data_IF_608403521025
#
_entry.id   IF_608403521025
#
_cell.length_a   1.000
_cell.length_b   1.000
_cell.length_c   1.000
_cell.angle_alpha   90.00
_cell.angle_beta   90.00
_cell.angle_gamma   90.00
#
_symmetry.space_group_name_H-M   'P 1'
#
loop_
_entity.id
_entity.type
_entity.pdbx_description
1 polymer ?
#
# COMPACT_ATOMS: atom_id res chain seq x y z
N UNK A 1 -6.10 7.03 -21.36
CA UNK A 1 -4.38 7.41 -21.88
C UNK A 1 -4.43 8.97 -21.84
N UNK A 2 -3.57 9.33 -21.13
CA UNK A 2 -3.63 10.84 -20.98
C UNK A 2 -2.50 11.51 -22.23
N UNK A 3 -2.98 12.11 -23.84
CA UNK A 3 -2.12 11.94 -24.56
C UNK A 3 -1.48 13.85 -24.47
N UNK A 4 -1.87 14.46 -23.69
CA UNK A 4 -1.26 15.70 -23.10
C UNK A 4 -0.16 16.00 -22.06
N UNK A 5 0.05 14.74 -21.04
CA UNK A 5 0.52 14.30 -19.88
C UNK A 5 2.18 14.99 -20.81
N UNK A 6 2.79 15.91 -19.69
CA UNK A 6 4.25 15.78 -20.17
C UNK A 6 4.95 14.92 -18.93
N UNK A 7 5.47 13.36 -19.36
CA UNK A 7 5.67 12.73 -17.90
C UNK A 7 6.95 13.20 -17.74
N UNK A 8 7.04 13.02 -16.40
CA UNK A 8 8.75 13.79 -15.59
C UNK A 8 9.44 12.83 -15.33
N UNK A 9 10.77 12.76 -15.93
CA UNK A 9 12.03 11.82 -14.75
C UNK A 9 12.68 12.76 -13.55
N UNK A 10 12.36 11.80 -12.64
CA UNK A 10 13.41 12.27 -11.67
C UNK A 10 14.71 11.24 -11.39
N UNK A 11 15.98 11.70 -11.18
CA UNK A 11 16.80 10.73 -11.14
C UNK A 11 17.88 11.55 -10.46
N UNK A 12 18.98 10.56 -9.60
CA UNK A 12 20.07 11.41 -9.07
C UNK A 12 20.85 11.93 -9.47
N UNK A 13 22.24 12.62 -9.34
CA UNK A 13 23.38 13.48 -10.16
C UNK A 13 24.29 12.37 -10.29
N UNK A 14 23.80 10.62 -10.50
CA UNK A 14 24.94 10.08 -10.79
C UNK A 14 25.74 10.24 -11.98
N UNK A 15 26.55 10.05 -12.99
CA UNK A 15 27.41 10.37 -14.21
C UNK A 15 26.56 9.71 -15.03
N UNK A 16 25.78 9.07 -14.97
CA UNK A 16 25.07 8.31 -15.52
C UNK A 16 23.49 9.11 -16.34
N UNK A 17 23.29 9.84 -15.14
CA UNK A 17 22.13 10.88 -16.15
C UNK A 17 22.43 12.00 -16.13
N UNK A 18 23.65 12.47 -15.78
CA UNK A 18 24.43 13.61 -16.22
C UNK A 18 24.68 14.07 -17.67
N UNK A 19 25.13 13.00 -18.57
CA UNK A 19 25.57 12.44 -19.39
C UNK A 19 25.00 12.93 -20.78
N UNK A 20 25.46 13.93 -22.04
CA UNK A 20 25.04 14.59 -22.72
C UNK A 20 23.58 13.37 -23.73
N UNK A 21 23.96 12.54 -23.75
CA UNK A 21 23.35 10.94 -24.36
C UNK A 21 22.65 10.99 -23.90
N UNK A 22 22.03 10.92 -22.41
CA UNK A 22 21.20 10.58 -21.89
C UNK A 22 20.09 11.70 -21.56
N UNK A 23 20.34 13.26 -21.46
CA UNK A 23 19.86 13.85 -21.94
C UNK A 23 18.91 14.62 -22.77
N UNK A 24 19.81 13.61 -24.19
CA UNK A 24 19.13 13.92 -25.50
C UNK A 24 17.80 12.95 -25.39
N UNK A 25 18.51 11.48 -25.12
CA UNK A 25 17.54 10.58 -25.41
C UNK A 25 15.92 10.54 -24.59
N UNK A 26 16.20 11.43 -23.34
CA UNK A 26 14.63 11.49 -22.49
C UNK A 26 14.32 12.68 -23.12
N UNK A 27 14.31 13.73 -24.17
CA UNK A 27 13.97 14.72 -24.30
C UNK A 27 13.56 14.48 -25.85
N UNK A 28 13.93 13.40 -26.79
CA UNK A 28 13.14 12.67 -27.71
C UNK A 28 12.50 11.81 -27.11
N UNK A 29 12.02 11.07 -26.19
CA UNK A 29 11.15 10.59 -25.74
C UNK A 29 10.07 11.61 -24.89
N UNK A 30 10.27 12.84 -25.09
CA UNK A 30 9.18 13.73 -25.08
C UNK A 30 9.29 14.06 -22.86
N UNK A 31 10.02 13.67 -22.11
CA UNK A 31 10.18 13.74 -20.87
C UNK A 31 10.59 14.81 -20.52
N UNK A 32 10.21 15.65 -19.51
CA UNK A 32 10.86 16.42 -18.43
C UNK A 32 12.04 15.85 -17.02
N UNK A 33 13.32 16.04 -17.65
CA UNK A 33 14.22 15.11 -16.20
C UNK A 33 14.71 16.54 -15.86
N UNK A 34 14.28 15.99 -14.47
CA UNK A 34 14.54 17.30 -12.99
C UNK A 34 15.36 15.94 -12.34
N UNK A 35 16.19 16.42 -11.84
CA UNK A 35 17.24 16.77 -10.98
C UNK A 35 17.33 17.12 -9.47
N UNK A 36 17.45 16.28 -8.50
CA UNK A 36 17.36 17.10 -7.02
C UNK A 36 18.45 17.79 -6.52
N UNK A 37 18.34 19.23 -5.99
CA UNK A 37 19.33 20.23 -5.84
C UNK A 37 20.37 19.18 -4.72
N UNK A 38 21.28 19.50 -4.54
CA UNK A 38 22.66 18.95 -4.14
C UNK A 38 22.03 18.67 -2.57
N UNK A 39 21.41 19.22 -1.94
CA UNK A 39 21.25 18.97 -0.41
C UNK A 39 19.77 18.86 -0.22
N UNK A 40 19.06 17.64 -1.00
CA UNK A 40 17.48 17.33 -1.20
C UNK A 40 17.66 16.15 -0.91
N UNK A 41 18.01 15.20 -0.77
CA UNK A 41 18.02 14.01 -0.44
C UNK A 41 16.79 13.05 -0.56
N UNK A 42 15.75 13.75 0.40
CA UNK A 42 14.53 13.20 0.34
C UNK A 42 13.56 12.65 -0.88
N UNK A 43 13.85 13.50 -2.12
CA UNK A 43 13.80 13.42 -3.22
C UNK A 43 13.86 12.19 -3.91
N UNK A 44 14.87 11.43 -4.02
CA UNK A 44 14.93 9.47 -3.79
C UNK A 44 14.92 8.79 -2.65
N UNK A 45 14.26 9.11 -1.93
CA UNK A 45 13.78 8.27 -0.85
C UNK A 45 12.67 7.42 -1.03
N UNK A 46 12.15 7.12 -2.24
CA UNK A 46 10.53 6.26 -2.30
C UNK A 46 11.69 4.66 -2.94
N UNK A 47 12.79 5.73 -3.82
CA UNK A 47 13.32 4.61 -5.11
C UNK A 47 14.32 4.09 -3.74
N UNK A 48 15.40 4.73 -2.72
CA UNK A 48 16.07 4.40 -1.94
C UNK A 48 15.53 3.39 -0.68
N UNK A 49 14.31 3.36 -0.28
CA UNK A 49 13.35 2.77 0.60
C UNK A 49 13.43 1.67 -0.58
N UNK A 50 12.53 1.43 -1.61
CA UNK A 50 12.43 0.33 -2.34
C UNK A 50 13.79 -0.77 -2.26
N UNK A 51 14.60 -0.11 -2.93
CA UNK A 51 15.75 -1.01 -2.61
C UNK A 51 16.30 -1.93 -1.24
N UNK A 52 16.25 -0.92 -0.41
CA UNK A 52 16.28 -1.16 1.01
C UNK A 52 15.33 -2.55 1.55
N UNK A 53 14.05 -2.43 0.94
CA UNK A 53 13.06 -3.51 1.02
C UNK A 53 13.50 -4.72 0.15
N UNK A 54 14.11 -5.02 -1.18
CA UNK A 54 14.15 -5.45 -2.02
C UNK A 54 15.56 -6.42 -1.10
N UNK A 55 16.64 -5.43 -0.95
CA UNK A 55 17.83 -6.17 -0.63
C UNK A 55 17.83 -6.97 0.81
N UNK A 56 16.59 -6.17 1.94
CA UNK A 56 16.17 -7.27 2.93
C UNK A 56 15.55 -8.15 2.63
N UNK A 57 14.83 -8.48 2.02
CA UNK A 57 13.90 -9.72 1.65
C UNK A 57 14.80 -11.01 0.67
N UNK A 58 15.61 -10.50 -0.42
CA UNK A 58 16.65 -11.09 -1.00
C UNK A 58 17.82 -12.02 0.00
N UNK A 59 18.30 -10.87 1.18
CA UNK A 59 19.17 -11.58 2.38
C UNK A 59 18.89 -12.26 3.18
N UNK A 60 17.32 -12.86 2.85
CA UNK A 60 16.90 -14.20 3.97
C UNK A 60 16.76 -15.56 2.25
N UNK A 61 17.27 -15.34 1.37
CA UNK A 61 17.47 -15.86 0.26
C UNK A 61 18.74 -16.40 -0.15
N UNK A 62 18.56 -17.81 -0.49
CA UNK A 62 19.75 -18.51 -1.25
C UNK A 62 19.82 -17.82 -2.29
N UNK A 63 20.86 -17.51 -3.11
CA UNK A 63 21.15 -17.20 -4.70
C UNK A 63 22.02 -17.90 -4.86
N UNK A 64 22.08 -18.62 -6.05
CA UNK A 64 22.53 -20.03 -6.20
C UNK A 64 23.62 -19.19 -7.57
N UNK A 65 22.64 -18.48 -8.76
CA UNK A 65 23.41 -18.27 -10.24
C UNK A 65 22.53 -17.19 -10.23
N UNK A 66 23.13 -16.21 -11.55
CA UNK A 66 22.83 -14.61 -11.74
C UNK A 66 21.08 -15.02 -12.39
N UNK A 67 21.09 -16.02 -12.73
CA UNK A 67 19.52 -16.19 -13.45
C UNK A 67 18.45 -15.81 -12.35
N UNK A 68 18.67 -17.16 -11.06
CA UNK A 68 17.78 -17.14 -10.24
C UNK A 68 17.87 -15.89 -9.51
N UNK A 69 19.01 -15.14 -9.11
CA UNK A 69 19.36 -14.06 -8.89
C UNK A 69 18.17 -12.87 -9.71
N UNK A 70 17.82 -12.95 -11.14
CA UNK A 70 17.81 -11.92 -11.72
C UNK A 70 15.52 -12.49 -11.26
N UNK A 71 15.28 -13.62 -11.36
CA UNK A 71 13.93 -14.32 -10.96
C UNK A 71 13.87 -14.13 -9.37
N UNK A 72 14.52 -14.27 -8.86
CA UNK A 72 14.14 -13.60 -7.10
C UNK A 72 14.35 -11.93 -7.08
N UNK A 73 14.76 -11.19 -7.33
CA UNK A 73 14.56 -9.69 -7.67
C UNK A 73 13.20 -9.59 -8.44
N UNK A 74 12.85 -10.38 -9.87
CA UNK A 74 11.42 -9.86 -9.89
C UNK A 74 10.31 -10.34 -9.23
N UNK A 75 10.58 -11.29 -8.39
CA UNK A 75 9.39 -12.03 -7.71
C UNK A 75 9.43 -11.57 -6.15
N UNK A 76 10.06 -10.34 -5.85
CA UNK A 76 9.81 -9.70 -4.68
C UNK A 76 9.67 -8.26 -5.53
N UNK A 77 9.74 -7.69 -6.44
CA UNK A 77 9.25 -6.65 -6.82
C UNK A 77 7.58 -6.75 -6.88
N UNK A 78 7.45 -8.49 -7.80
CA UNK A 78 6.08 -8.29 -8.18
C UNK A 78 5.39 -8.90 -6.58
N UNK A 79 5.63 -9.28 -6.09
CA UNK A 79 4.96 -9.43 -4.45
C UNK A 79 4.59 -7.86 -3.72
N UNK A 80 6.02 -6.99 -3.96
CA UNK A 80 5.81 -5.63 -3.23
C UNK A 80 4.19 -4.95 -4.12
N UNK A 81 4.58 -4.86 -5.53
CA UNK A 81 3.71 -4.21 -6.28
C UNK A 81 2.28 -5.16 -6.00
N UNK A 82 2.02 -6.34 -5.85
CA UNK A 82 0.85 -7.12 -6.07
C UNK A 82 -0.33 -7.05 -5.00
N UNK A 83 1.03 -8.01 -4.13
CA UNK A 83 0.37 -8.61 -2.79
C UNK A 83 0.72 -7.64 -1.65
N UNK A 84 1.49 -6.97 -1.58
CA UNK A 84 1.92 -6.05 -0.46
C UNK A 84 1.09 -4.90 0.42
N UNK A 85 -0.10 -4.89 0.97
CA UNK A 85 -0.49 -3.77 1.58
C UNK A 85 0.37 -2.60 2.13
N UNK A 86 0.51 -1.13 1.63
CA UNK A 86 0.98 -0.23 2.68
C UNK A 86 0.38 0.88 3.08
N UNK A 87 0.80 1.46 4.08
CA UNK A 87 0.32 2.33 4.74
C UNK A 87 -0.20 3.39 4.45
N UNK A 88 0.80 4.28 3.26
CA UNK A 88 0.50 5.39 2.77
C UNK A 88 -0.63 5.57 1.73
N UNK A 89 -1.11 4.49 0.76
CA UNK A 89 -2.10 4.58 0.42
C UNK A 89 -3.31 4.20 1.02
N UNK A 90 -3.27 4.07 2.37
CA UNK A 90 -4.70 3.48 3.20
C UNK A 90 -4.92 2.17 3.13
N UNK A 91 -3.31 1.12 2.99
CA UNK A 91 -3.67 -0.26 3.11
C UNK A 91 -3.82 -0.93 1.54
N UNK A 92 -3.65 -0.55 0.48
CA UNK A 92 -3.89 -0.85 -1.09
C UNK A 92 -2.59 -1.08 -1.26
N UNK A 93 -2.68 -1.96 -2.46
CA UNK A 93 -1.22 -2.40 -3.25
C UNK A 93 -0.52 -1.46 -4.28
N UNK A 94 0.31 -0.88 -4.82
CA UNK A 94 0.88 0.14 -5.71
C UNK A 94 0.53 -0.84 -6.82
N UNK A 95 0.05 -1.59 -7.09
CA UNK A 95 -0.36 -1.69 -8.57
C UNK A 95 -1.96 -0.93 -8.62
N UNK A 96 -2.80 -1.50 -7.51
CA UNK A 96 -4.31 -1.10 -7.49
C UNK A 96 -4.37 0.37 -7.31
N UNK A 97 -3.11 0.77 -7.01
CA UNK A 97 -3.24 2.68 -6.66
C UNK A 97 -2.92 3.35 -8.53
N UNK A 98 -2.13 2.65 -9.12
CA UNK A 98 -1.64 3.12 -10.45
C UNK A 98 -2.92 2.41 -11.29
N UNK A 99 -3.13 1.98 -11.38
CA UNK A 99 -4.84 1.57 -11.65
C UNK A 99 -6.12 1.96 -11.42
N UNK A 100 -5.87 3.20 -10.40
CA UNK A 100 -6.64 4.15 -9.89
C UNK A 100 -8.03 2.93 -9.32
N UNK A 101 -8.03 1.97 -8.72
CA UNK A 101 -8.98 1.40 -7.97
C UNK A 101 -8.75 1.68 -6.82
N UNK A 102 -8.21 2.73 -5.90
CA UNK A 102 -7.68 2.78 -4.35
C UNK A 102 -8.98 3.29 -4.03
N UNK A 103 -9.95 4.44 -4.64
CA UNK A 103 -11.45 4.72 -3.87
C UNK A 103 -12.50 3.45 -3.77
N UNK A 104 -12.73 2.65 -4.66
CA UNK A 104 -13.47 1.72 -4.80
C UNK A 104 -13.00 0.37 -3.34
N UNK A 105 -11.68 0.22 -3.82
CA UNK A 105 -11.60 -0.87 -2.19
C UNK A 105 -11.49 -0.09 -1.05
N UNK A 106 -11.28 0.93 -0.86
CA UNK A 106 -11.55 1.47 0.29
C UNK A 106 -12.74 1.40 0.62
N UNK A 107 -13.72 2.16 -0.11
CA UNK A 107 -15.34 2.11 -0.21
C UNK A 107 -16.11 0.74 0.05
N UNK A 108 -15.36 -0.63 -0.70
CA UNK A 108 -16.24 -1.93 -0.27
C UNK A 108 -15.45 -2.09 1.06
N UNK A 109 -14.32 -2.06 1.56
CA UNK A 109 -13.86 -2.00 2.88
C UNK A 109 -14.55 -0.67 3.92
N UNK A 110 -14.75 -0.35 4.19
CA UNK A 110 -15.49 0.68 4.47
C UNK A 110 -17.20 -0.07 5.06
N UNK A 111 -17.93 -0.22 4.52
CA UNK A 111 -18.90 -0.84 4.45
C UNK A 111 -19.27 -2.02 4.99
N UNK A 112 -18.10 -3.17 4.60
CA UNK A 112 -17.76 -4.50 5.46
C UNK A 112 -17.65 -3.97 6.79
N UNK A 113 -16.85 -3.13 7.42
CA UNK A 113 -16.78 -2.12 8.47
C UNK A 113 -17.94 -2.00 9.10
N UNK A 114 -18.96 -1.06 8.76
CA UNK A 114 -19.97 -0.34 9.21
C UNK A 114 -20.91 -1.66 9.34
N UNK A 115 -21.11 -2.16 8.08
CA UNK A 115 -21.50 -3.46 8.60
C UNK A 115 -21.52 -4.60 9.62
N UNK A 116 -19.99 -4.87 10.13
CA UNK A 116 -19.55 -5.13 11.27
C UNK A 116 -20.20 -4.60 12.56
N UNK A 117 -19.56 -3.26 12.56
CA UNK A 117 -20.38 -2.69 13.68
C UNK A 117 -21.66 -2.85 13.82
N UNK A 118 -22.56 -2.51 12.96
CA UNK A 118 -23.77 -2.57 13.12
C UNK A 118 -24.34 -4.34 13.51
N UNK A 119 -23.44 -4.96 13.30
CA UNK A 119 -23.82 -6.63 14.17
C UNK A 119 -23.15 -6.66 15.38
N UNK A 120 -22.25 -6.04 15.85
CA UNK A 120 -21.56 -5.72 17.15
C UNK A 120 -22.79 -4.51 18.37
N UNK A 121 -23.22 -4.12 17.36
CA UNK A 121 -23.70 -2.90 18.16
C UNK A 121 -25.41 -3.83 18.41
N UNK A 122 -25.99 -4.51 17.84
CA UNK A 122 -27.12 -5.38 18.01
C UNK A 122 -27.11 -6.13 18.74
N UNK A 123 -25.76 -7.08 18.49
CA UNK A 123 -25.25 -8.07 19.35
C UNK A 123 -25.85 -7.71 20.88
N UNK A 124 -24.64 -6.49 21.49
CA UNK A 124 -24.75 -5.74 22.43
C UNK A 124 -26.32 -5.32 23.16
N UNK A 125 -27.00 -4.73 22.52
CA UNK A 125 -28.36 -4.88 22.45
C UNK A 125 -29.09 -5.77 23.40
N UNK A 126 -29.09 -6.92 22.58
CA UNK A 126 -29.51 -8.32 22.61
C UNK A 126 -28.75 -8.54 24.04
N UNK A 127 -27.50 -8.65 24.10
CA UNK A 127 -27.20 -9.51 25.75
C UNK A 127 -27.70 -8.78 26.70
N UNK A 128 -27.73 -6.98 26.32
CA UNK A 128 -28.57 -6.41 27.45
C UNK A 128 -29.61 -6.81 27.64
N UNK A 129 -30.59 -6.48 26.74
CA UNK A 129 -32.35 -6.98 26.75
C UNK A 129 -32.01 -8.39 27.64
N UNK A 130 -31.24 -9.04 26.73
CA UNK A 130 -31.58 -10.48 27.58
C UNK A 130 -31.18 -10.52 29.16
N UNK A 131 -30.14 -9.92 29.37
CA UNK A 131 -29.61 -9.56 30.89
C UNK A 131 -30.48 -8.92 31.47
N UNK A 132 -31.43 -8.05 31.66
CA UNK A 132 -32.33 -6.94 32.01
C UNK A 132 -33.28 -7.90 31.75
N UNK A 133 -33.92 -8.87 31.41
CA UNK A 133 -35.34 -9.64 31.10
C UNK A 133 -35.11 -10.88 32.29
N UNK A 134 -33.93 -11.49 32.19
CA UNK A 134 -33.07 -12.69 33.31
C UNK A 134 -33.74 -12.08 34.62
N UNK A 135 -32.93 -11.06 34.86
CA UNK A 135 -32.70 -9.78 36.19
C UNK A 135 -34.04 -9.57 36.65
N UNK A 136 -34.90 -9.55 35.39
CA UNK A 136 -36.78 -8.89 35.67
C UNK A 136 -37.97 -10.08 36.20
N UNK A 137 -37.44 -11.57 35.95
CA UNK A 137 -37.70 -12.68 35.90
C UNK A 137 -37.07 -13.16 37.28
N UNK A 138 -36.16 -12.84 37.37
CA UNK A 138 -35.23 -13.58 38.93
C UNK A 138 -36.45 -12.79 40.26
N UNK A 139 -36.08 -11.09 39.98
CA UNK A 139 -37.01 -10.19 41.36
C UNK A 139 -38.55 -10.71 41.13
N UNK A 140 -39.01 -11.47 40.09
CA UNK A 140 -40.25 -11.30 40.20
C UNK A 140 -40.91 -12.64 40.58
N UNK A 141 -40.11 -13.95 40.39
CA UNK A 141 -40.04 -14.69 41.86
C UNK A 141 -39.77 -14.89 42.78
N UNK A 142 -39.13 -14.31 43.27
CA UNK A 142 -38.46 -13.65 44.90
C UNK A 142 -40.23 -12.98 45.33
N UNK A 143 -40.97 -12.72 44.94
CA UNK A 143 -42.00 -11.44 44.98
C UNK A 143 -43.71 -12.55 45.05
N UNK A 144 -43.36 -14.00 44.90
CA UNK A 144 -44.61 -14.78 45.00
C UNK A 144 -44.89 -15.89 46.46
N UNK A 145 -44.22 -15.22 47.22
CA UNK A 145 -44.74 -15.71 48.20
C UNK A 145 -45.16 -14.69 49.38
#
# INVERSE_FOLDING_TARGET
>A
MYPDARPGLVSDNGSQFVGIQFKGYIADCGFEHRRPSVCYPQSNGTMKRQFRTTKEELRQRSIIDVDDFTEQISNVINDDNTKRYHSAPGYVTPLDVVQGREDRIKHQRREILDEAQGRRKQKKHKYSNKACHEITSIFNLDNLF
#
